data_IF_940216765947
#
_entry.id   IF_940216765947
#
_cell.length_a   1.000
_cell.length_b   1.000
_cell.length_c   1.000
_cell.angle_alpha   90.00
_cell.angle_beta   90.00
_cell.angle_gamma   90.00
#
_symmetry.space_group_name_H-M   'P 1'
#
loop_
_entity.id
_entity.type
_entity.pdbx_description
1 polymer ?
#
# COMPACT_ATOMS: atom_id res chain seq x y z
N UNK A 1 -9.18 21.59 -31.19
CA UNK A 1 -8.14 20.76 -31.47
C UNK A 1 -7.76 19.80 -30.44
N UNK A 2 -7.47 18.21 -30.57
CA UNK A 2 -7.40 17.71 -29.35
C UNK A 2 -5.69 18.13 -29.09
N UNK A 3 -5.27 19.04 -29.54
CA UNK A 3 -4.34 19.98 -29.30
C UNK A 3 -4.34 21.34 -28.09
N UNK A 4 -5.34 21.67 -28.20
CA UNK A 4 -6.45 22.92 -27.48
C UNK A 4 -7.31 22.09 -26.17
N UNK A 5 -7.81 20.68 -26.75
CA UNK A 5 -8.36 19.93 -25.34
C UNK A 5 -7.26 19.90 -24.57
N UNK A 6 -6.00 19.11 -25.19
CA UNK A 6 -4.93 19.42 -23.72
C UNK A 6 -4.61 20.56 -23.06
N UNK A 7 -4.66 21.88 -23.73
CA UNK A 7 -4.06 22.81 -23.32
C UNK A 7 -5.08 23.35 -22.42
N UNK A 8 -7.00 23.10 -22.51
CA UNK A 8 -7.77 23.61 -21.91
C UNK A 8 -8.05 22.75 -20.50
N UNK A 9 -7.71 21.07 -20.34
CA UNK A 9 -7.85 20.38 -19.69
C UNK A 9 -6.18 20.40 -18.74
N UNK A 10 -5.29 21.09 -18.96
CA UNK A 10 -4.02 21.43 -18.18
C UNK A 10 -4.69 22.79 -17.58
N UNK A 11 -5.18 23.57 -18.09
CA UNK A 11 -5.63 24.70 -17.01
C UNK A 11 -6.66 24.15 -16.71
N UNK A 12 -7.66 23.75 -16.56
CA UNK A 12 -8.81 23.31 -15.68
C UNK A 12 -8.05 22.58 -14.66
N UNK A 13 -7.00 21.90 -14.57
CA UNK A 13 -6.74 20.66 -13.94
C UNK A 13 -6.05 21.79 -12.75
N UNK A 14 -5.18 23.17 -13.17
CA UNK A 14 -4.11 24.00 -12.34
C UNK A 14 -5.56 24.74 -11.84
N UNK A 15 -6.52 25.14 -12.04
CA UNK A 15 -7.83 25.95 -10.92
C UNK A 15 -8.30 24.96 -10.28
N UNK A 16 -8.41 23.34 -10.50
CA UNK A 16 -8.74 21.84 -9.82
C UNK A 16 -7.46 22.26 -8.64
N UNK A 17 -6.46 22.25 -8.90
CA UNK A 17 -5.76 21.88 -7.49
C UNK A 17 -3.72 22.01 -8.07
N UNK A 18 -3.30 21.43 -7.19
CA UNK A 18 -1.95 21.89 -7.55
C UNK A 18 -1.40 20.77 -8.52
N UNK A 19 -0.58 21.36 -9.52
CA UNK A 19 -0.05 20.38 -10.75
C UNK A 19 1.13 20.33 -10.22
N UNK A 20 2.17 19.15 -10.69
CA UNK A 20 3.51 19.18 -10.20
C UNK A 20 4.12 20.46 -11.57
N UNK A 21 4.82 20.76 -11.05
CA UNK A 21 6.42 21.40 -11.32
C UNK A 21 6.66 21.17 -13.18
N UNK A 22 6.32 20.07 -13.18
CA UNK A 22 6.82 19.19 -14.95
C UNK A 22 5.38 19.23 -15.57
N UNK A 23 6.08 18.97 -17.20
CA UNK A 23 4.89 18.20 -18.07
C UNK A 23 5.53 17.27 -18.93
N UNK A 24 4.15 16.30 -18.91
CA UNK A 24 4.32 15.31 -19.93
C UNK A 24 3.87 15.88 -21.82
N UNK A 25 4.99 15.89 -22.86
CA UNK A 25 5.24 16.79 -23.45
C UNK A 25 4.83 15.23 -25.06
N UNK A 26 4.02 15.10 -25.70
CA UNK A 26 3.48 13.89 -26.90
C UNK A 26 3.34 14.60 -28.22
N UNK A 27 3.43 14.12 -29.04
CA UNK A 27 2.90 14.01 -30.33
C UNK A 27 1.26 13.71 -30.03
N UNK A 28 0.62 14.56 -30.33
CA UNK A 28 -0.83 14.23 -30.61
C UNK A 28 -1.65 13.55 -31.33
N UNK A 29 -0.86 12.78 -32.33
CA UNK A 29 -1.30 11.79 -33.56
C UNK A 29 -0.40 10.66 -33.31
N UNK A 30 0.53 10.63 -32.70
CA UNK A 30 0.97 8.89 -31.42
C UNK A 30 0.51 8.96 -30.51
N UNK A 31 -0.26 7.92 -30.64
CA UNK A 31 -1.15 7.42 -29.47
C UNK A 31 -0.45 6.78 -28.30
N UNK A 32 0.11 5.83 -28.71
CA UNK A 32 1.16 4.96 -28.19
C UNK A 32 1.58 5.53 -26.53
N UNK A 33 2.37 6.70 -27.28
CA UNK A 33 3.32 7.43 -26.29
C UNK A 33 2.54 8.21 -25.18
N UNK A 34 1.44 9.03 -26.14
CA UNK A 34 -0.03 9.37 -24.81
C UNK A 34 -0.33 8.24 -23.59
N UNK A 35 -0.19 7.24 -24.38
CA UNK A 35 -1.04 6.14 -23.68
C UNK A 35 -0.01 5.42 -22.23
N UNK A 36 1.51 5.50 -22.90
CA UNK A 36 2.29 4.90 -21.85
C UNK A 36 2.29 6.21 -20.55
N UNK A 37 2.39 7.68 -21.12
CA UNK A 37 2.88 8.55 -20.10
C UNK A 37 1.50 8.84 -19.11
N UNK A 38 0.39 8.01 -19.52
CA UNK A 38 -1.00 8.30 -19.04
C UNK A 38 -0.63 8.08 -17.52
N UNK A 39 -0.69 6.90 -17.22
CA UNK A 39 0.00 6.92 -15.49
C UNK A 39 0.72 7.52 -14.70
N UNK A 40 1.65 7.65 -15.27
CA UNK A 40 2.29 8.82 -14.15
C UNK A 40 2.25 10.43 -14.42
N UNK A 41 1.44 10.69 -15.50
CA UNK A 41 0.58 12.33 -15.25
C UNK A 41 -0.41 12.00 -14.23
N UNK A 42 -1.17 11.04 -14.28
CA UNK A 42 -2.29 10.70 -12.84
C UNK A 42 -1.75 10.69 -11.89
N UNK A 43 -0.29 9.93 -11.44
CA UNK A 43 -0.16 9.37 -10.56
C UNK A 43 0.17 10.71 -10.18
N UNK A 44 1.45 11.42 -10.62
CA UNK A 44 2.20 12.80 -10.05
C UNK A 44 1.64 14.50 -10.25
N UNK A 45 0.21 14.32 -10.60
CA UNK A 45 -0.83 15.44 -11.03
C UNK A 45 -0.28 16.28 -12.02
N UNK A 46 0.48 15.76 -13.14
CA UNK A 46 1.39 16.40 -14.28
C UNK A 46 0.24 16.05 -15.51
N UNK A 47 0.29 17.47 -16.01
CA UNK A 47 -0.48 17.63 -17.47
C UNK A 47 0.49 17.17 -18.59
N UNK A 48 -0.66 16.80 -19.56
CA UNK A 48 0.14 15.71 -20.66
C UNK A 48 -0.52 16.69 -21.59
N UNK A 49 0.15 17.72 -22.30
CA UNK A 49 0.60 18.73 -23.29
C UNK A 49 0.73 18.23 -24.87
N UNK A 50 0.45 18.40 -25.53
CA UNK A 50 0.39 18.32 -26.89
C UNK A 50 1.08 18.96 -27.91
N UNK A 51 2.21 18.28 -28.81
CA UNK A 51 2.92 18.73 -30.09
C UNK A 51 2.68 18.35 -31.16
N UNK A 52 3.34 18.63 -32.30
CA UNK A 52 3.03 18.46 -33.86
C UNK A 52 4.57 17.78 -34.03
N UNK A 53 4.68 16.77 -34.79
CA UNK A 53 5.69 16.13 -35.41
C UNK A 53 7.25 17.71 -35.64
N UNK A 54 6.65 18.41 -36.49
CA UNK A 54 7.51 19.34 -36.73
C UNK A 54 7.10 21.05 -36.21
N UNK A 55 6.25 20.97 -34.96
CA UNK A 55 6.20 22.32 -34.33
C UNK A 55 5.61 22.15 -32.98
N UNK A 56 5.92 22.97 -32.22
CA UNK A 56 5.03 23.38 -30.85
C UNK A 56 3.85 24.40 -31.30
N UNK A 57 2.83 23.96 -30.90
CA UNK A 57 2.00 24.95 -31.41
C UNK A 57 1.60 25.96 -30.26
N UNK A 58 1.44 27.33 -30.68
CA UNK A 58 1.29 28.28 -29.70
C UNK A 58 0.88 28.18 -28.62
N UNK A 59 -0.80 27.60 -28.33
CA UNK A 59 -1.52 27.27 -27.27
C UNK A 59 -0.68 26.27 -26.55
N UNK A 60 0.06 25.62 -26.35
CA UNK A 60 1.04 24.85 -25.68
C UNK A 60 1.87 25.22 -25.20
N UNK A 61 2.95 26.39 -25.86
CA UNK A 61 4.17 27.41 -25.15
C UNK A 61 2.96 28.28 -24.26
N UNK A 62 1.90 28.37 -24.79
CA UNK A 62 1.20 29.56 -23.87
C UNK A 62 0.84 29.24 -22.33
N UNK A 63 0.10 27.53 -22.74
CA UNK A 63 0.37 26.90 -21.20
C UNK A 63 1.30 26.60 -20.60
N UNK A 64 2.29 25.95 -21.22
CA UNK A 64 3.95 26.15 -20.44
C UNK A 64 4.00 27.45 -20.02
N UNK A 65 3.84 28.35 -20.57
CA UNK A 65 4.05 29.72 -19.22
C UNK A 65 3.51 30.36 -18.74
N UNK A 66 1.76 30.14 -19.04
CA UNK A 66 0.73 30.14 -17.76
C UNK A 66 1.15 29.37 -16.71
N UNK A 67 1.13 28.12 -16.74
CA UNK A 67 1.26 27.45 -15.63
C UNK A 67 3.16 27.44 -14.90
N UNK A 68 3.57 28.00 -15.82
CA UNK A 68 4.98 28.30 -15.08
C UNK A 68 6.18 27.17 -15.05
N UNK A 69 5.52 26.35 -15.73
CA UNK A 69 5.98 24.72 -15.92
C UNK A 69 7.67 24.72 -17.07
N UNK A 70 9.12 24.45 -15.80
CA UNK A 70 10.17 24.38 -16.40
C UNK A 70 10.40 23.30 -17.07
N UNK A 71 10.31 22.65 -16.39
CA UNK A 71 10.85 20.33 -16.78
C UNK A 71 9.49 19.88 -17.37
N UNK A 72 10.30 19.32 -18.77
CA UNK A 72 9.43 18.73 -19.62
C UNK A 72 9.97 16.88 -19.80
N UNK A 73 9.08 16.26 -19.61
CA UNK A 73 9.15 14.91 -20.32
C UNK A 73 8.66 14.70 -21.32
N UNK A 74 9.19 14.63 -22.79
CA UNK A 74 8.90 14.46 -24.20
C UNK A 74 8.73 13.07 -24.38
N UNK A 75 7.94 12.05 -24.55
CA UNK A 75 7.20 11.05 -24.60
C UNK A 75 7.39 10.80 -26.28
N UNK A 76 8.59 9.92 -26.55
CA UNK A 76 8.13 9.39 -28.09
C UNK A 76 9.41 9.46 -28.95
N UNK A 77 10.01 8.94 -29.45
CA UNK A 77 11.28 9.12 -30.04
C UNK A 77 11.16 10.67 -31.64
N UNK A 78 12.49 10.77 -32.09
CA UNK A 78 12.68 11.60 -33.17
C UNK A 78 11.80 11.26 -34.09
N UNK A 79 11.11 10.46 -34.58
CA UNK A 79 10.10 10.19 -35.83
C UNK A 79 8.97 10.38 -35.03
N UNK A 80 8.26 10.83 -33.87
CA UNK A 80 7.11 11.60 -33.69
C UNK A 80 7.47 13.15 -33.14
N UNK A 81 8.53 13.43 -32.25
CA UNK A 81 8.43 14.51 -32.29
C UNK A 81 9.52 14.62 -32.10
N UNK A 82 10.25 15.70 -33.33
CA UNK A 82 11.65 15.39 -34.32
C UNK A 82 12.13 16.62 -32.98
N UNK A 83 13.41 16.76 -33.58
CA UNK A 83 15.02 17.00 -32.84
C UNK A 83 14.55 18.85 -32.84
N UNK A 84 14.16 19.48 -34.28
CA UNK A 84 13.86 20.76 -34.34
C UNK A 84 12.89 21.03 -33.06
N UNK A 85 11.47 20.40 -33.02
CA UNK A 85 11.07 20.78 -32.03
C UNK A 85 11.20 20.60 -30.35
N UNK A 86 12.06 19.03 -30.22
CA UNK A 86 12.49 19.02 -28.36
C UNK A 86 13.54 20.37 -28.31
N UNK A 87 14.23 20.96 -29.56
CA UNK A 87 15.24 22.12 -29.07
C UNK A 87 14.34 22.89 -29.00
N UNK A 88 13.25 23.39 -29.66
CA UNK A 88 12.26 24.62 -29.40
C UNK A 88 11.66 24.47 -28.26
N UNK A 89 11.31 23.18 -27.14
CA UNK A 89 10.63 23.12 -26.34
C UNK A 89 12.02 23.79 -24.89
N UNK A 90 13.44 22.68 -25.18
CA UNK A 90 14.36 22.93 -24.38
C UNK A 90 15.11 24.23 -24.33
N UNK A 91 14.92 25.58 -25.25
CA UNK A 91 14.73 26.50 -25.26
C UNK A 91 13.55 27.42 -24.11
N UNK A 92 12.47 26.62 -23.88
CA UNK A 92 11.63 26.94 -22.93
C UNK A 92 11.39 26.76 -21.76
N UNK A 93 12.00 25.36 -21.51
CA UNK A 93 12.24 24.17 -20.27
C UNK A 93 13.33 23.46 -20.25
N UNK A 94 13.82 22.85 -19.06
CA UNK A 94 14.69 21.35 -19.03
C UNK A 94 13.98 20.35 -19.21
N UNK A 95 14.60 19.58 -21.13
CA UNK A 95 13.99 18.96 -21.34
C UNK A 95 14.47 17.09 -21.52
N UNK A 96 13.87 16.54 -20.92
CA UNK A 96 14.04 14.82 -20.61
C UNK A 96 13.33 13.94 -22.13
N UNK A 97 14.04 13.28 -22.65
CA UNK A 97 13.51 12.34 -24.09
C UNK A 97 13.30 10.60 -22.96
N UNK A 98 11.82 10.09 -23.08
CA UNK A 98 11.65 9.18 -23.27
C UNK A 98 11.00 8.53 -24.22
N UNK A 99 12.14 7.71 -24.94
CA UNK A 99 11.74 6.90 -25.89
C UNK A 99 12.65 6.22 -26.42
N UNK A 100 11.78 4.33 -26.98
CA UNK A 100 12.44 3.49 -27.62
C UNK A 100 12.42 3.56 -29.06
N UNK A 101 13.19 2.28 -29.20
CA UNK A 101 13.17 2.15 -31.23
C UNK A 101 11.67 1.86 -31.48
N UNK A 102 10.35 1.44 -30.97
CA UNK A 102 9.40 1.63 -30.74
C UNK A 102 8.02 1.58 -29.80
N UNK A 103 7.15 1.44 -29.90
CA UNK A 103 6.09 1.93 -28.86
C UNK A 103 6.44 0.92 -27.48
N UNK A 104 6.88 -0.24 -27.43
CA UNK A 104 7.16 -1.13 -26.50
C UNK A 104 8.48 -0.65 -25.87
N UNK A 105 9.62 -0.11 -26.70
CA UNK A 105 10.55 -0.16 -25.72
C UNK A 105 10.22 1.07 -24.85
N UNK A 106 9.40 2.34 -25.95
CA UNK A 106 9.09 3.74 -25.48
C UNK A 106 8.29 3.54 -24.11
N UNK A 107 7.41 2.49 -23.98
CA UNK A 107 6.32 2.17 -22.97
C UNK A 107 7.73 1.36 -21.72
N UNK A 108 9.02 1.09 -21.69
CA UNK A 108 9.98 0.22 -21.05
C UNK A 108 10.48 1.55 -20.54
N UNK A 109 10.98 2.71 -20.87
CA UNK A 109 11.71 4.00 -20.96
C UNK A 109 11.20 4.59 -19.95
N UNK A 110 9.40 4.88 -20.16
CA UNK A 110 8.09 5.52 -19.05
C UNK A 110 8.39 4.67 -17.82
N UNK A 111 8.86 3.67 -17.91
CA UNK A 111 8.70 2.39 -16.75
C UNK A 111 9.56 2.86 -15.76
N UNK A 112 10.79 3.22 -16.80
CA UNK A 112 12.14 3.11 -15.83
C UNK A 112 12.35 4.63 -15.02
N UNK A 113 11.65 5.24 -15.95
CA UNK A 113 12.03 7.17 -15.47
C UNK A 113 10.94 7.08 -14.20
N UNK A 114 9.85 6.81 -14.55
CA UNK A 114 8.90 7.13 -13.51
C UNK A 114 8.49 6.61 -12.46
N UNK A 115 8.72 5.26 -12.77
CA UNK A 115 8.34 4.22 -12.04
C UNK A 115 9.78 2.94 -11.58
N UNK A 116 10.82 3.87 -10.91
CA UNK A 116 12.28 2.98 -10.39
C UNK A 116 11.72 1.70 -9.37
N UNK A 117 10.71 1.75 -8.89
CA UNK A 117 10.58 1.20 -7.39
C UNK A 117 9.09 0.12 -7.75
N UNK A 118 8.41 0.12 -9.03
CA UNK A 118 7.68 0.08 -9.90
C UNK A 118 7.57 -1.71 -9.06
N UNK A 119 6.40 -2.18 -8.29
CA UNK A 119 5.65 -3.43 -7.92
C UNK A 119 5.08 -3.94 -9.01
N UNK A 120 4.04 -3.26 -9.33
CA UNK A 120 2.68 -3.60 -10.03
C UNK A 120 2.92 -3.34 -11.23
N UNK A 121 2.31 -3.65 -12.19
CA UNK A 121 2.65 -3.50 -14.16
C UNK A 121 1.42 -3.92 -14.41
N UNK A 122 0.52 -2.49 -15.08
CA UNK A 122 -0.56 -2.34 -16.09
C UNK A 122 0.36 -3.49 -17.97
N UNK A 123 -0.07 -5.18 -18.01
CA UNK A 123 0.31 -4.98 -19.45
C UNK A 123 -1.11 -4.99 -20.27
N UNK A 124 -0.72 -4.51 -21.69
CA UNK A 124 -1.80 -3.84 -22.33
C UNK A 124 -1.16 -3.90 -23.87
N UNK A 125 -2.29 -4.85 -24.83
CA UNK A 125 -2.03 -4.87 -26.22
C UNK A 125 -1.47 -3.46 -26.99
N UNK A 126 -0.47 -3.49 -27.86
CA UNK A 126 0.38 -2.07 -28.41
C UNK A 126 -0.71 -1.96 -28.94
N UNK A 127 -1.70 -2.51 -29.95
CA UNK A 127 -2.72 -1.98 -30.71
C UNK A 127 -3.94 -1.44 -30.25
N UNK A 128 -4.17 -1.60 -28.67
CA UNK A 128 -5.69 -1.73 -28.22
C UNK A 128 -5.86 -0.06 -27.23
N UNK A 129 -5.81 0.43 -27.88
CA UNK A 129 -5.55 1.86 -27.04
C UNK A 129 -7.02 2.17 -26.06
N UNK A 130 -7.85 1.20 -26.10
CA UNK A 130 -8.72 1.54 -25.58
C UNK A 130 -8.77 0.89 -24.06
N UNK A 131 -7.85 -0.19 -24.03
CA UNK A 131 -7.63 -1.00 -22.74
C UNK A 131 -6.43 0.16 -21.80
N UNK A 132 -5.99 0.49 -22.90
CA UNK A 132 -4.47 1.36 -21.85
C UNK A 132 -5.44 2.78 -21.50
N UNK A 133 -6.44 3.57 -21.70
CA UNK A 133 -7.25 4.07 -21.04
C UNK A 133 -7.50 3.72 -19.73
N UNK A 134 -8.63 2.37 -20.09
CA UNK A 134 -9.05 2.09 -18.85
C UNK A 134 -7.95 1.61 -17.65
N UNK A 135 -6.70 1.17 -18.07
CA UNK A 135 -5.12 0.72 -17.00
C UNK A 135 -4.94 2.30 -16.47
N UNK A 136 -4.95 3.16 -16.89
CA UNK A 136 -4.36 4.17 -16.47
C UNK A 136 -5.03 5.08 -15.24
N UNK A 137 -6.04 4.71 -14.77
CA UNK A 137 -6.70 4.49 -13.59
C UNK A 137 -5.88 3.46 -12.48
N UNK A 138 -5.39 2.79 -13.37
CA UNK A 138 -4.51 2.22 -12.19
C UNK A 138 -2.99 3.02 -11.86
N UNK A 139 -2.49 4.10 -11.99
CA UNK A 139 -1.54 4.87 -11.75
C UNK A 139 -0.24 3.29 -11.84
N UNK A 140 -0.77 2.47 -12.86
CA UNK A 140 0.59 1.84 -12.78
C UNK A 140 1.50 1.51 -14.15
N UNK A 141 3.07 1.74 -14.15
CA UNK A 141 3.47 1.75 -15.30
C UNK A 141 2.60 0.32 -16.83
N UNK A 142 2.40 1.24 -17.78
CA UNK A 142 1.70 0.59 -18.70
C UNK A 142 3.00 0.12 -19.36
N UNK A 143 2.92 -1.40 -20.29
CA UNK A 143 4.18 -2.04 -20.42
C UNK A 143 3.15 -2.88 -21.98
N UNK A 144 3.59 -1.76 -23.11
CA UNK A 144 2.95 -2.39 -24.29
C UNK A 144 3.53 -4.22 -24.75
N UNK A 145 2.33 -4.98 -25.18
CA UNK A 145 2.29 -6.29 -25.39
C UNK A 145 2.33 -6.43 -27.26
N UNK A 146 2.72 -7.37 -27.59
CA UNK A 146 1.83 -8.05 -28.72
C UNK A 146 0.84 -8.84 -28.41
N UNK A 147 -0.08 -8.73 -29.84
CA UNK A 147 -1.24 -9.95 -29.35
C UNK A 147 -0.99 -11.27 -29.19
N UNK A 148 0.37 -11.53 -29.71
CA UNK A 148 0.38 -13.28 -30.03
C UNK A 148 1.90 -13.18 -29.45
N UNK A 149 2.67 -12.12 -29.06
CA UNK A 149 4.24 -12.42 -28.38
C UNK A 149 4.38 -11.16 -26.97
N UNK A 150 5.28 -11.78 -25.96
CA UNK A 150 5.95 -10.80 -25.29
C UNK A 150 7.12 -10.17 -26.53
N UNK A 151 7.12 -9.16 -26.66
CA UNK A 151 8.80 -8.69 -27.41
C UNK A 151 9.78 -8.52 -26.12
N UNK A 152 10.59 -9.18 -26.86
CA UNK A 152 11.90 -9.41 -26.23
C UNK A 152 12.48 -8.70 -25.27
N UNK A 153 12.25 -7.04 -25.76
CA UNK A 153 12.70 -5.95 -24.96
C UNK A 153 12.01 -5.87 -23.83
N UNK A 154 10.55 -6.06 -23.72
CA UNK A 154 9.69 -6.04 -22.84
C UNK A 154 9.84 -7.48 -21.53
N UNK A 155 10.29 -8.52 -22.48
CA UNK A 155 10.51 -9.59 -21.46
C UNK A 155 11.81 -9.60 -20.65
N UNK A 156 12.70 -8.85 -21.36
CA UNK A 156 14.10 -8.88 -21.30
C UNK A 156 13.94 -7.67 -19.76
N UNK A 157 13.14 -6.78 -19.58
CA UNK A 157 12.91 -5.76 -18.80
C UNK A 157 12.30 -6.26 -17.39
N UNK A 158 11.17 -7.15 -17.81
CA UNK A 158 10.30 -8.09 -17.19
C UNK A 158 11.44 -8.94 -15.76
N UNK A 159 12.23 -9.91 -16.79
CA UNK A 159 13.07 -10.52 -16.27
C UNK A 159 14.30 -9.44 -15.08
N UNK A 160 14.10 -8.23 -15.49
CA UNK A 160 15.14 -7.46 -14.64
C UNK A 160 14.29 -7.01 -13.08
N UNK A 161 13.23 -6.22 -13.57
CA UNK A 161 12.57 -5.70 -12.24
C UNK A 161 11.56 -6.12 -11.67
N UNK A 162 10.80 -8.07 -12.18
CA UNK A 162 9.71 -8.60 -11.64
C UNK A 162 10.31 -9.25 -10.15
N UNK A 163 9.79 -9.27 -9.02
CA UNK A 163 10.11 -9.72 -7.92
C UNK A 163 8.78 -10.91 -7.36
N UNK A 164 8.57 -11.47 -6.42
CA UNK A 164 7.69 -12.87 -5.68
C UNK A 164 6.75 -11.76 -5.39
N UNK A 165 6.97 -10.58 -5.24
CA UNK A 165 5.55 -9.21 -4.70
C UNK A 165 4.62 -8.62 -6.07
N UNK A 166 5.66 -9.00 -7.20
CA UNK A 166 5.43 -8.08 -8.60
C UNK A 166 3.69 -8.56 -9.02
N UNK A 167 2.83 -7.42 -9.02
CA UNK A 167 1.43 -7.94 -9.88
C UNK A 167 1.23 -7.76 -11.66
N UNK A 168 1.35 -8.93 -12.41
CA UNK A 168 1.01 -8.22 -13.83
C UNK A 168 -0.48 -8.11 -13.96
N UNK A 169 -1.11 -7.14 -14.21
CA UNK A 169 -2.16 -6.95 -14.94
C UNK A 169 -2.55 -6.54 -15.71
N UNK A 170 -3.25 -7.94 -16.56
CA UNK A 170 -3.45 -7.85 -17.83
C UNK A 170 -5.01 -6.79 -18.33
N UNK A 171 -4.79 -5.87 -19.03
CA UNK A 171 -6.19 -4.97 -19.81
C UNK A 171 -6.23 -5.67 -20.99
N UNK A 172 -7.31 -6.27 -21.00
CA UNK A 172 -8.26 -6.60 -22.73
C UNK A 172 -8.52 -7.83 -22.70
N UNK A 173 -9.14 -8.57 -23.29
CA UNK A 173 -9.29 -9.47 -23.73
C UNK A 173 -8.54 -10.49 -24.28
N UNK A 174 -8.37 -11.89 -24.70
CA UNK A 174 -7.55 -12.62 -25.82
C UNK A 174 -6.88 -11.93 -27.28
N UNK A 175 -8.42 -11.22 -27.72
CA UNK A 175 -7.87 -10.40 -28.62
C UNK A 175 -7.06 -9.68 -28.82
N UNK A 176 -6.63 -9.19 -27.41
CA UNK A 176 -5.74 -7.94 -27.32
C UNK A 176 -4.51 -8.37 -26.85
N UNK A 177 -4.65 -9.29 -25.85
CA UNK A 177 -3.58 -10.18 -25.20
C UNK A 177 -3.82 -11.61 -25.48
N UNK A 178 -3.28 -12.27 -26.17
CA UNK A 178 -3.44 -14.06 -26.27
C UNK A 178 -3.51 -14.84 -24.73
N UNK A 179 -4.21 -15.74 -25.00
CA UNK A 179 -3.43 -16.81 -23.28
C UNK A 179 -2.13 -17.21 -23.91
N UNK A 180 -1.92 -17.53 -25.15
CA UNK A 180 -0.15 -17.60 -25.22
C UNK A 180 0.91 -16.84 -24.45
N UNK A 181 0.80 -15.20 -24.15
CA UNK A 181 1.21 -14.06 -24.10
C UNK A 181 1.17 -14.08 -22.39
N UNK A 182 -0.11 -14.53 -22.01
CA UNK A 182 -0.68 -14.59 -20.29
C UNK A 182 -0.02 -16.07 -19.94
N UNK A 183 0.15 -16.83 -20.56
CA UNK A 183 1.07 -18.01 -19.84
C UNK A 183 2.61 -17.61 -20.23
N UNK A 184 2.91 -17.11 -20.92
CA UNK A 184 4.42 -16.66 -20.74
C UNK A 184 4.68 -15.63 -19.83
N UNK A 185 3.75 -14.75 -19.63
CA UNK A 185 4.29 -13.99 -18.18
C UNK A 185 3.98 -14.38 -16.95
N UNK A 186 3.49 -15.33 -16.84
CA UNK A 186 3.24 -16.43 -15.49
C UNK A 186 4.01 -17.28 -15.62
N UNK A 187 5.04 -17.54 -16.58
CA UNK A 187 6.07 -18.70 -16.56
C UNK A 187 7.16 -17.75 -15.81
N UNK A 188 7.20 -16.75 -15.94
CA UNK A 188 8.18 -15.38 -15.46
C UNK A 188 8.08 -15.44 -14.01
N UNK A 189 6.83 -15.82 -13.16
CA UNK A 189 6.84 -16.16 -11.75
C UNK A 189 7.33 -16.76 -11.26
N UNK A 190 7.42 -17.95 -11.94
CA UNK A 190 7.97 -19.91 -11.27
C UNK A 190 9.59 -19.81 -11.34
N UNK A 191 10.16 -18.39 -11.54
CA UNK A 191 11.62 -18.57 -11.70
C UNK A 191 12.23 -17.52 -10.32
N UNK A 192 10.77 -16.98 -9.86
CA UNK A 192 11.62 -15.64 -9.26
C UNK A 192 11.92 -16.36 -7.88
N UNK A 193 13.32 -16.33 -7.22
CA UNK A 193 13.03 -16.46 -5.96
C UNK A 193 12.04 -16.06 -4.97
N UNK A 194 11.92 -16.99 -3.94
CA UNK A 194 10.55 -16.53 -3.30
C UNK A 194 11.49 -16.21 -1.94
N UNK A 195 11.83 -14.98 -1.55
CA UNK A 195 12.36 -14.76 -0.09
C UNK A 195 11.82 -15.90 0.59
N UNK A 196 12.53 -15.79 1.95
CA UNK A 196 12.15 -16.82 3.11
C UNK A 196 11.73 -15.63 4.12
N UNK A 197 10.19 -15.93 4.59
CA UNK A 197 10.31 -14.79 5.30
C UNK A 197 9.40 -15.63 6.21
N UNK A 198 9.11 -15.24 7.89
CA UNK A 198 8.36 -15.27 9.09
C UNK A 198 7.02 -14.73 9.02
N UNK A 199 6.01 -15.07 8.73
CA UNK A 199 4.77 -14.56 8.52
C UNK A 199 3.65 -14.12 9.63
N UNK A 200 4.08 -15.27 10.78
CA UNK A 200 3.54 -14.66 12.43
C UNK A 200 4.33 -15.84 13.89
N UNK A 201 4.55 -15.19 15.02
CA UNK A 201 4.98 -15.95 15.87
C UNK A 201 3.74 -15.75 16.76
N UNK A 202 3.52 -17.05 17.15
CA UNK A 202 2.41 -17.23 18.41
C UNK A 202 3.18 -17.82 19.30
N UNK A 203 3.15 -17.38 21.03
CA UNK A 203 3.26 -18.16 21.99
C UNK A 203 1.86 -19.41 22.47
N UNK A 204 2.59 -20.90 22.45
CA UNK A 204 1.24 -21.85 22.60
C UNK A 204 1.00 -22.03 24.02
N UNK A 205 1.74 -21.47 25.28
CA UNK A 205 1.95 -21.46 26.18
C UNK A 205 1.19 -20.35 27.47
N UNK A 206 0.68 -20.60 28.29
CA UNK A 206 0.49 -19.15 29.14
C UNK A 206 1.29 -18.52 29.51
N UNK A 207 2.73 -20.00 30.14
CA UNK A 207 3.87 -18.83 30.70
C UNK A 207 5.34 -18.53 29.42
N UNK A 208 4.48 -18.77 28.19
CA UNK A 208 5.38 -18.72 26.97
C UNK A 208 6.65 -19.74 26.45
N UNK A 209 6.92 -20.81 27.51
CA UNK A 209 7.64 -21.58 27.39
C UNK A 209 7.90 -22.22 25.86
N UNK A 210 6.20 -22.28 25.23
CA UNK A 210 6.73 -22.87 23.44
C UNK A 210 6.08 -21.35 22.98
N UNK A 211 6.24 -21.63 21.31
CA UNK A 211 6.16 -20.80 20.78
C UNK A 211 5.95 -21.27 19.09
N UNK A 212 5.02 -21.17 18.19
CA UNK A 212 5.33 -21.32 17.03
C UNK A 212 5.53 -20.05 15.71
N UNK A 213 6.79 -20.56 15.31
CA UNK A 213 6.61 -19.51 14.24
C UNK A 213 5.95 -20.27 12.42
N UNK A 214 5.47 -19.23 11.94
CA UNK A 214 4.89 -19.89 11.20
C UNK A 214 5.86 -19.21 9.48
N UNK A 215 5.90 -19.82 8.32
CA UNK A 215 6.64 -19.22 7.60
C UNK A 215 5.83 -19.33 6.38
N UNK A 216 6.40 -18.50 5.16
CA UNK A 216 5.48 -17.90 3.84
C UNK A 216 6.00 -19.51 2.97
N UNK A 217 6.94 -19.99 3.50
CA UNK A 217 7.37 -21.45 2.13
C UNK A 217 7.81 -22.73 3.31
N UNK A 218 8.16 -23.44 2.26
CA UNK A 218 8.15 -24.67 3.30
C UNK A 218 9.85 -24.81 3.35
N UNK A 219 10.03 -24.99 4.68
CA UNK A 219 11.64 -25.18 5.21
C UNK A 219 11.76 -26.98 4.77
N UNK A 220 12.99 -27.26 5.24
CA UNK A 220 13.49 -29.03 5.05
C UNK A 220 13.74 -29.26 6.67
N UNK A 221 14.63 -28.60 7.28
CA UNK A 221 15.15 -28.42 8.86
C UNK A 221 15.00 -27.16 9.37
N UNK A 222 14.84 -27.20 10.86
CA UNK A 222 15.04 -26.46 11.83
C UNK A 222 15.70 -26.75 13.27
N UNK A 223 16.56 -26.70 14.10
CA UNK A 223 17.24 -26.68 15.38
C UNK A 223 17.23 -24.93 16.00
N UNK A 224 17.19 -25.62 17.19
CA UNK A 224 17.92 -23.91 18.01
C UNK A 224 18.88 -22.86 17.80
N UNK A 225 19.91 -23.44 17.12
CA UNK A 225 21.17 -22.43 16.49
C UNK A 225 20.71 -21.95 15.24
N UNK A 226 19.72 -22.05 14.97
CA UNK A 226 19.10 -21.38 13.46
C UNK A 226 18.01 -20.63 13.93
N UNK A 227 17.29 -19.75 15.12
CA UNK A 227 16.82 -19.34 15.83
C UNK A 227 17.62 -18.22 17.09
N UNK A 228 17.57 -17.10 16.76
CA UNK A 228 17.82 -15.63 17.64
C UNK A 228 16.59 -15.48 18.26
N UNK A 229 15.95 -15.02 19.26
CA UNK A 229 15.05 -14.57 20.09
C UNK A 229 15.63 -13.22 20.96
N UNK A 230 15.43 -11.99 20.64
CA UNK A 230 16.07 -10.96 21.58
C UNK A 230 14.55 -10.28 22.06
N UNK A 231 14.48 -10.18 23.37
CA UNK A 231 13.35 -8.58 23.82
C UNK A 231 14.21 -7.72 23.85
N UNK A 232 12.75 -6.84 22.90
CA UNK A 232 13.17 -5.45 22.53
C UNK A 232 14.21 -4.91 23.53
N UNK A 233 13.27 -4.45 24.81
CA UNK A 233 13.16 -3.53 25.53
C UNK A 233 14.39 -3.78 26.24
N UNK A 234 15.24 -5.04 26.62
CA UNK A 234 16.43 -5.57 27.20
C UNK A 234 17.46 -5.51 26.32
N UNK A 235 17.17 -5.93 25.26
CA UNK A 235 18.71 -5.87 24.33
C UNK A 235 18.52 -7.97 25.06
N UNK A 236 18.04 -8.34 25.69
CA UNK A 236 18.67 -10.12 26.22
C UNK A 236 18.44 -10.96 25.22
N UNK A 237 18.68 -11.91 25.28
CA UNK A 237 19.06 -12.92 24.43
C UNK A 237 18.14 -14.24 25.02
N UNK A 238 16.80 -14.69 24.51
CA UNK A 238 16.02 -15.73 25.29
C UNK A 238 16.30 -16.87 24.33
N UNK A 239 17.16 -17.91 25.59
CA UNK A 239 17.71 -19.05 25.45
C UNK A 239 16.93 -20.00 24.50
N UNK A 240 16.98 -19.90 23.26
CA UNK A 240 16.07 -21.69 22.54
C UNK A 240 16.73 -22.98 22.84
N UNK A 241 15.97 -23.64 23.55
CA UNK A 241 16.23 -25.27 24.18
C UNK A 241 15.79 -26.14 23.01
N UNK A 242 14.93 -26.05 22.34
CA UNK A 242 14.68 -26.78 20.72
C UNK A 242 13.91 -26.06 20.34
N UNK A 243 14.63 -26.84 19.00
CA UNK A 243 13.05 -26.27 17.61
C UNK A 243 13.22 -27.28 16.59
N UNK A 244 12.11 -27.34 16.14
CA UNK A 244 11.37 -28.46 15.16
C UNK A 244 10.51 -28.07 14.27
N UNK A 245 10.58 -28.92 12.97
CA UNK A 245 9.89 -27.61 11.79
C UNK A 245 8.27 -28.76 12.01
N UNK A 246 7.43 -28.04 11.96
CA UNK A 246 5.62 -28.37 12.05
C UNK A 246 5.23 -28.12 10.80
N UNK A 247 3.57 -28.23 10.24
CA UNK A 247 3.06 -28.06 9.55
C UNK A 247 4.02 -27.86 8.12
N UNK A 248 4.45 -29.41 7.89
CA UNK A 248 4.83 -29.81 6.33
C UNK A 248 6.36 -29.13 6.66
N UNK A 249 6.42 -28.10 7.41
CA UNK A 249 7.89 -27.25 6.96
C UNK A 249 7.89 -25.49 6.85
N UNK A 250 6.21 -25.59 7.20
CA UNK A 250 5.89 -24.44 7.17
C UNK A 250 5.54 -23.61 8.58
N UNK A 251 5.98 -24.45 9.41
CA UNK A 251 6.45 -23.86 10.76
C UNK A 251 6.97 -24.21 11.35
N UNK A 252 7.82 -23.58 12.45
CA UNK A 252 8.43 -24.46 13.50
C UNK A 252 8.03 -24.32 15.02
N UNK A 253 7.60 -25.19 15.90
CA UNK A 253 7.51 -25.48 17.43
C UNK A 253 9.17 -25.02 17.56
N UNK A 254 9.31 -24.19 19.15
CA UNK A 254 10.51 -23.40 19.60
C UNK A 254 10.15 -24.05 21.06
N UNK A 255 10.86 -24.51 21.58
CA UNK A 255 11.27 -24.86 23.11
C UNK A 255 11.91 -23.72 23.67
N UNK A 256 11.69 -22.83 24.78
CA UNK A 256 12.78 -22.13 25.71
C UNK A 256 13.42 -22.75 26.35
N UNK A 257 13.98 -22.32 26.79
CA UNK A 257 15.22 -22.63 28.22
C UNK A 257 14.08 -21.92 29.33
N UNK A 258 13.68 -22.39 30.48
CA UNK A 258 12.70 -22.26 31.34
C UNK A 258 12.67 -22.93 32.48
N UNK A 259 12.57 -22.32 33.70
CA UNK A 259 12.53 -23.01 35.13
C UNK A 259 10.70 -22.84 35.12
N UNK A 260 10.62 -24.45 35.87
CA UNK A 260 9.10 -24.38 36.05
C UNK A 260 8.18 -23.15 36.13
N UNK A 261 8.29 -22.54 37.13
CA UNK A 261 7.74 -21.18 37.38
C UNK A 261 8.07 -19.71 37.00
N UNK A 262 8.98 -19.91 35.93
CA UNK A 262 9.66 -18.49 35.09
C UNK A 262 8.62 -18.67 33.92
N UNK A 263 8.50 -17.67 33.53
CA UNK A 263 7.76 -16.85 32.42
C UNK A 263 8.25 -16.24 31.03
N UNK A 264 8.35 -16.93 29.86
CA UNK A 264 9.81 -16.49 29.22
C UNK A 264 9.10 -15.50 28.39
N UNK A 265 8.34 -15.85 27.51
CA UNK A 265 7.41 -14.56 26.62
C UNK A 265 6.41 -13.91 27.42
N UNK A 266 7.19 -13.38 28.58
CA UNK A 266 5.75 -11.63 28.77
C UNK A 266 4.82 -11.58 28.14
N UNK A 267 3.53 -11.27 28.46
CA UNK A 267 2.73 -10.39 28.24
C UNK A 267 2.83 -9.15 28.08
N UNK A 268 2.92 -8.00 27.04
CA UNK A 268 2.76 -7.00 27.02
C UNK A 268 4.64 -6.58 26.11
N UNK A 269 5.30 -7.42 26.33
CA UNK A 269 6.46 -7.41 25.76
C UNK A 269 6.83 -7.58 24.58
N UNK A 270 7.52 -7.00 23.92
CA UNK A 270 7.62 -6.71 22.24
C UNK A 270 9.21 -8.06 22.25
N UNK A 271 9.47 -8.56 21.28
CA UNK A 271 10.41 -9.84 20.79
C UNK A 271 10.74 -9.51 19.31
N UNK A 272 12.20 -9.76 19.32
CA UNK A 272 12.55 -9.74 18.11
C UNK A 272 13.09 -11.55 17.34
N UNK A 273 11.87 -11.91 16.58
CA UNK A 273 12.07 -13.35 16.55
C UNK A 273 13.18 -13.42 14.77
N UNK A 274 15.01 -13.92 15.00
CA UNK A 274 15.48 -14.10 13.91
C UNK A 274 15.80 -15.88 13.48
N UNK A 275 15.50 -15.90 12.59
CA UNK A 275 15.65 -17.69 11.69
C UNK A 275 16.61 -17.72 10.84
N UNK A 276 17.55 -17.85 11.22
CA UNK A 276 18.56 -18.30 9.66
C UNK A 276 18.76 -19.68 9.12
N UNK A 277 18.17 -20.10 8.23
CA UNK A 277 17.92 -21.39 7.13
C UNK A 277 18.66 -21.19 5.88
N UNK A 278 18.66 -22.76 5.43
CA UNK A 278 18.76 -23.02 3.93
C UNK A 278 18.19 -21.97 2.96
N UNK A 279 17.17 -21.75 3.06
CA UNK A 279 16.20 -20.71 2.04
C UNK A 279 16.61 -19.58 2.57
N UNK A 280 16.92 -18.75 3.85
CA UNK A 280 17.03 -17.12 3.89
C UNK A 280 17.48 -16.94 5.29
N UNK A 281 17.35 -15.66 5.59
CA UNK A 281 17.07 -15.37 6.82
C UNK A 281 16.21 -14.61 7.34
N UNK A 282 15.03 -14.06 8.07
CA UNK A 282 14.05 -13.56 7.97
C UNK A 282 14.16 -12.93 9.59
N UNK A 283 13.92 -11.86 10.00
CA UNK A 283 13.49 -11.27 11.18
C UNK A 283 11.41 -10.85 11.20
N UNK A 284 11.26 -11.43 12.38
CA UNK A 284 9.72 -10.97 12.80
C UNK A 284 9.58 -10.14 13.99
N UNK A 285 8.63 -9.32 14.49
CA UNK A 285 8.25 -8.26 15.34
C UNK A 285 7.32 -8.51 15.83
N UNK A 286 7.46 -9.76 17.07
CA UNK A 286 6.47 -10.39 17.65
C UNK A 286 6.12 -9.57 19.17
N UNK A 287 4.78 -9.03 19.27
CA UNK A 287 4.47 -8.27 20.53
C UNK A 287 3.60 -9.28 21.37
N UNK A 288 3.62 -10.21 22.51
CA UNK A 288 2.99 -10.90 23.32
C UNK A 288 1.61 -9.82 23.95
N UNK A 289 0.94 -9.70 23.01
CA UNK A 289 -0.31 -8.67 23.49
C UNK A 289 -1.10 -9.48 24.49
N UNK A 290 -1.71 -8.39 25.52
CA UNK A 290 -2.81 -8.47 26.39
C UNK A 290 -4.21 -9.04 25.30
N UNK A 291 -5.34 -9.47 25.98
CA UNK A 291 -6.82 -8.73 24.69
C UNK A 291 -7.50 -8.89 25.80
N UNK A 292 -8.62 -8.51 25.84
CA UNK A 292 -10.01 -7.16 25.78
C UNK A 292 -10.61 -7.64 25.00
N UNK A 293 -12.21 -8.17 25.60
CA UNK A 293 -13.16 -8.10 24.99
C UNK A 293 -14.58 -6.97 25.31
N UNK A 294 -14.87 -5.93 24.56
CA UNK A 294 -15.53 -4.98 25.31
C UNK A 294 -16.03 -3.93 24.47
N UNK A 295 -16.89 -2.98 24.80
CA UNK A 295 -17.31 -2.12 23.99
C UNK A 295 -16.49 -1.12 24.05
N UNK A 296 -16.56 -0.40 22.67
CA UNK A 296 -15.83 0.83 22.25
C UNK A 296 -17.15 2.04 23.51
N UNK A 297 -16.98 2.85 23.89
CA UNK A 297 -17.46 3.66 24.64
C UNK A 297 -16.98 5.22 24.33
N UNK A 298 -16.06 5.29 23.89
CA UNK A 298 -15.22 6.58 23.51
C UNK A 298 -13.73 6.72 22.52
N UNK A 299 -14.09 7.91 21.92
CA UNK A 299 -12.94 7.77 20.78
C UNK A 299 -12.70 9.30 21.04
N UNK A 300 -11.14 9.44 21.16
CA UNK A 300 -10.22 10.73 21.34
C UNK A 300 -9.34 10.96 19.90
N UNK A 301 -10.46 11.91 19.26
CA UNK A 301 -9.72 12.17 17.87
C UNK A 301 -8.70 13.15 18.08
N UNK A 302 -8.32 13.83 18.84
CA UNK A 302 -6.81 14.75 19.24
C UNK A 302 -5.62 13.64 19.71
N UNK A 303 -6.01 12.76 20.66
CA UNK A 303 -5.38 11.85 21.26
C UNK A 303 -4.43 10.53 20.19
N UNK A 304 -5.73 9.98 19.56
CA UNK A 304 -5.61 9.02 19.03
C UNK A 304 -6.08 7.80 19.60
N UNK A 305 -7.02 7.77 20.46
CA UNK A 305 -7.01 6.45 21.38
C UNK A 305 -8.77 6.34 21.39
N UNK A 306 -8.97 4.95 22.10
CA UNK A 306 -9.91 4.53 21.99
C UNK A 306 -10.44 3.74 23.71
N UNK A 307 -11.59 4.23 23.75
CA UNK A 307 -12.01 3.68 25.46
C UNK A 307 -12.74 2.24 25.01
N UNK A 308 -12.48 1.52 25.77
CA UNK A 308 -12.69 -0.15 25.64
C UNK A 308 -13.70 -0.37 27.25
N UNK A 309 -14.56 -0.39 27.20
CA UNK A 309 -15.64 -1.20 28.07
C UNK A 309 -15.74 -2.36 28.40
N UNK A 310 -15.06 -2.99 29.23
CA UNK A 310 -15.14 -4.82 29.79
C UNK A 310 -15.89 -5.14 31.06
N UNK A 311 -15.98 -6.33 30.79
CA UNK A 311 -16.45 -7.24 32.30
C UNK A 311 -14.98 -8.18 32.70
N UNK A 312 -14.96 -7.19 34.32
CA UNK A 312 -14.05 -8.36 35.25
C UNK A 312 -14.56 -8.00 36.20
N UNK A 313 -14.64 -9.82 36.98
CA UNK A 313 -15.58 -10.02 37.97
C UNK A 313 -16.61 -9.32 38.40
N UNK A 314 -17.50 -10.03 37.55
CA UNK A 314 -18.85 -8.92 37.62
C UNK A 314 -18.93 -7.11 38.18
N UNK A 315 -17.84 -6.64 37.38
CA UNK A 315 -17.97 -5.16 37.52
C UNK A 315 -17.97 -4.66 36.15
N UNK A 316 -17.79 -3.39 35.72
CA UNK A 316 -17.37 -2.89 34.36
C UNK A 316 -16.26 -2.33 34.56
N UNK A 317 -15.04 -2.30 33.95
CA UNK A 317 -13.94 -1.81 34.00
C UNK A 317 -13.55 -0.63 32.48
N UNK A 318 -12.88 0.21 32.69
CA UNK A 318 -12.40 0.76 31.44
C UNK A 318 -11.20 0.98 31.27
N UNK A 319 -11.03 0.98 29.53
CA UNK A 319 -9.42 1.03 29.79
C UNK A 319 -9.18 2.16 28.19
N UNK A 320 -8.15 3.36 28.27
CA UNK A 320 -7.93 3.90 26.96
C UNK A 320 -7.00 2.87 26.25
N UNK A 321 -6.73 2.76 25.14
CA UNK A 321 -6.00 2.22 24.00
C UNK A 321 -5.43 3.25 23.17
N UNK A 322 -3.87 3.38 22.86
CA UNK A 322 -3.22 4.50 21.91
C UNK A 322 -4.12 3.98 20.71
N UNK A 323 -3.88 4.15 19.52
CA UNK A 323 -4.32 3.70 18.52
C UNK A 323 -2.72 4.29 17.36
N UNK A 324 -1.89 3.78 16.95
CA UNK A 324 -0.71 4.52 16.18
C UNK A 324 -1.00 4.74 15.03
N UNK A 325 -0.36 6.07 14.47
CA UNK A 325 -1.38 6.86 13.30
C UNK A 325 -1.74 6.38 12.20
N UNK A 326 -0.45 5.12 11.91
CA UNK A 326 -0.39 4.27 10.29
C UNK A 326 -1.55 2.98 10.70
N UNK A 327 -2.25 3.21 11.68
CA UNK A 327 -3.06 2.02 11.60
C UNK A 327 -4.44 2.07 11.32
N UNK A 328 -4.70 1.27 10.49
CA UNK A 328 -5.90 1.20 9.69
C UNK A 328 -7.47 0.54 10.24
N UNK A 329 -7.67 2.02 11.32
CA UNK A 329 -9.18 1.75 11.80
C UNK A 329 -9.71 2.89 11.65
N UNK A 330 -11.17 2.38 10.76
CA UNK A 330 -11.98 3.79 11.64
C UNK A 330 -12.67 3.44 12.54
N UNK A 331 -12.20 4.93 13.12
CA UNK A 331 -12.63 5.17 14.72
C UNK A 331 -13.94 5.53 14.74
N UNK A 332 -14.45 6.60 14.25
CA UNK A 332 -15.94 6.44 13.43
C UNK A 332 -17.03 5.52 13.56
N UNK A 333 -16.47 4.11 12.94
CA UNK A 333 -17.05 3.13 12.70
C UNK A 333 -17.17 2.13 13.65
N UNK A 334 -16.21 2.31 14.54
CA UNK A 334 -16.04 1.37 15.88
C UNK A 334 -16.97 1.93 17.04
N UNK A 335 -16.93 2.77 17.25
CA UNK A 335 -17.63 3.26 18.17
C UNK A 335 -18.93 2.90 18.33
N UNK A 336 -19.58 2.60 19.97
CA UNK A 336 -20.65 1.97 20.46
C UNK A 336 -20.89 0.73 20.01
N UNK A 337 -19.81 -0.23 19.45
CA UNK A 337 -19.58 -1.39 19.03
C UNK A 337 -18.56 -2.36 19.92
N UNK A 338 -18.75 -4.13 19.73
CA UNK A 338 -18.32 -4.92 20.58
C UNK A 338 -16.91 -5.20 20.00
N UNK A 339 -15.76 -4.91 20.11
CA UNK A 339 -14.90 -5.08 19.86
C UNK A 339 -14.03 -6.44 20.90
N UNK A 340 -12.93 -7.11 20.11
CA UNK A 340 -12.06 -7.77 21.11
C UNK A 340 -10.66 -6.88 20.78
N UNK A 341 -10.13 -6.42 21.34
CA UNK A 341 -8.83 -5.17 21.49
C UNK A 341 -7.30 -6.25 22.08
N UNK A 342 -6.21 -6.01 21.08
CA UNK A 342 -4.84 -6.50 21.53
C UNK A 342 -3.94 -5.34 21.23
N UNK A 343 -3.39 -5.42 22.75
CA UNK A 343 -2.42 -4.40 23.56
C UNK A 343 -1.14 -4.65 23.98
N UNK A 344 0.10 -3.82 23.70
CA UNK A 344 1.21 -3.88 24.28
C UNK A 344 1.38 -3.58 25.76
N UNK A 345 2.59 -3.38 26.04
CA UNK A 345 2.74 -3.22 27.76
C UNK A 345 2.57 -1.79 28.03
N UNK A 346 2.44 -0.75 26.64
CA UNK A 346 2.00 0.81 27.16
C UNK A 346 0.52 1.13 26.14
N UNK A 347 0.02 0.12 26.34
CA UNK A 347 -1.22 -0.13 25.71
C UNK A 347 -2.16 0.36 24.50
N UNK A 348 -0.60 0.30 23.62
CA UNK A 348 -0.79 0.49 22.41
C UNK A 348 -1.53 -0.59 21.44
N UNK A 349 -2.24 -0.50 20.61
CA UNK A 349 -2.84 -1.35 19.70
C UNK A 349 -2.38 -2.06 18.93
N UNK A 350 -2.35 -2.98 19.26
CA UNK A 350 -1.63 -4.26 17.69
C UNK A 350 -2.45 -4.51 17.05
N UNK A 351 -3.85 -4.95 17.01
CA UNK A 351 -5.02 -6.10 16.58
C UNK A 351 -5.90 -5.36 17.30
N UNK A 352 -7.06 -5.65 16.25
CA UNK A 352 -8.82 -5.46 16.52
C UNK A 352 -9.33 -6.29 15.85
N UNK A 353 -10.50 -7.02 16.41
CA UNK A 353 -11.30 -7.32 15.38
C UNK A 353 -12.86 -7.22 16.22
N UNK A 354 -13.78 -6.72 15.31
CA UNK A 354 -15.24 -6.74 15.52
C UNK A 354 -15.91 -7.78 15.78
N UNK A 355 -16.67 -8.10 17.12
CA UNK A 355 -17.21 -9.17 17.88
C UNK A 355 -18.55 -9.16 17.41
N UNK A 356 -19.08 -8.15 17.22
CA UNK A 356 -20.54 -7.80 17.03
C UNK A 356 -20.69 -6.58 16.23
N UNK A 357 -21.62 -6.32 15.07
CA UNK A 357 -21.75 -5.33 14.57
C UNK A 357 -23.15 -4.91 15.02
N UNK A 358 -23.84 -5.22 15.93
CA UNK A 358 -24.57 -4.54 16.93
C UNK A 358 -24.27 -3.12 17.46
N UNK A 359 -24.88 -2.34 16.92
CA UNK A 359 -24.28 -0.79 17.45
C UNK A 359 -25.30 -0.59 18.65
N UNK A 360 -24.89 -0.81 19.95
CA UNK A 360 -25.66 -0.49 21.55
C UNK A 360 -24.96 0.99 21.93
N UNK A 361 -25.74 2.12 21.22
CA UNK A 361 -25.24 3.70 21.48
C UNK A 361 -25.81 3.12 23.08
N UNK A 362 -25.15 4.51 24.25
CA UNK A 362 -24.93 4.53 25.56
C UNK A 362 -26.80 5.10 25.20
N UNK A 363 -27.81 4.97 25.34
CA UNK A 363 -29.10 5.16 25.56
C UNK A 363 -28.93 6.61 26.05
N UNK A 364 -30.07 8.07 24.88
CA UNK A 364 -30.25 9.27 25.59
C UNK A 364 -31.68 8.68 26.05
N UNK A 365 -32.17 8.84 26.91
CA UNK A 365 -33.17 9.40 27.80
C UNK A 365 -33.19 10.77 27.59
N UNK A 366 -34.95 11.41 26.74
CA UNK A 366 -35.22 12.43 26.56
C UNK A 366 -36.80 12.69 27.92
N UNK A 367 -36.36 12.95 29.28
CA UNK A 367 -36.96 12.85 30.07
C UNK A 367 -37.99 14.55 30.23
N UNK A 368 -37.51 15.46 29.25
CA UNK A 368 -38.43 16.36 29.12
C UNK A 368 -38.25 17.12 27.56
N UNK A 369 -38.96 17.94 27.63
CA UNK A 369 -38.70 18.87 26.01
C UNK A 369 -37.29 19.63 25.75
N UNK A 370 -36.75 19.78 27.05
CA UNK A 370 -35.45 20.67 27.04
C UNK A 370 -34.16 19.80 28.07
N UNK A 371 -34.48 18.15 28.08
CA UNK A 371 -33.60 17.56 28.85
C UNK A 371 -32.88 16.54 28.26
N UNK A 372 -31.88 16.00 28.44
CA UNK A 372 -31.38 14.42 28.05
C UNK A 372 -30.91 14.00 29.49
N UNK A 373 -31.05 12.59 29.26
CA UNK A 373 -30.41 12.09 30.36
C UNK A 373 -29.68 11.01 29.58
N UNK A 374 -28.58 10.96 29.77
CA UNK A 374 -27.37 9.64 29.51
C UNK A 374 -28.15 8.09 30.32
N UNK A 375 -28.63 7.50 29.62
CA UNK A 375 -29.55 6.13 30.33
C UNK A 375 -28.32 5.26 31.50
N UNK A 376 -26.76 5.82 31.45
CA UNK A 376 -25.96 5.44 32.90
C UNK A 376 -24.86 6.34 33.67
N UNK A 377 -25.48 7.56 32.87
CA UNK A 377 -24.68 8.42 34.02
C UNK A 377 -25.47 9.45 34.46
N UNK A 378 -25.59 9.20 36.24
CA UNK A 378 -26.52 9.99 36.98
C UNK A 378 -26.17 11.89 36.85
N UNK A 379 -26.23 12.15 35.30
CA UNK A 379 -26.09 13.74 35.47
C UNK A 379 -27.02 14.10 33.79
N UNK A 380 -27.48 15.10 34.38
CA UNK A 380 -28.04 15.90 33.84
C UNK A 380 -27.86 16.91 32.88
N UNK A 381 -27.96 16.89 31.55
CA UNK A 381 -27.78 18.32 30.64
C UNK A 381 -28.78 19.01 30.30
N UNK A 382 -28.63 20.67 30.74
CA UNK A 382 -30.00 21.23 30.71
C UNK A 382 -29.55 21.92 29.05
N UNK A 383 -30.07 22.11 28.08
CA UNK A 383 -29.70 22.96 27.04
C UNK A 383 -29.58 24.56 27.09
N UNK A 384 -30.23 25.01 27.84
CA UNK A 384 -30.59 26.61 27.90
C UNK A 384 -29.02 27.36 28.51
N UNK A 385 -28.59 26.63 29.03
CA UNK A 385 -27.33 27.53 29.63
C UNK A 385 -25.74 27.24 28.77
N UNK A 386 -25.35 26.30 27.97
CA UNK A 386 -24.82 26.34 27.04
C UNK A 386 -24.73 25.78 25.75
N UNK A 387 -25.05 26.39 24.78
CA UNK A 387 -25.23 26.76 23.51
C UNK A 387 -24.43 26.27 22.58
N UNK A 388 -24.17 24.85 22.64
CA UNK A 388 -22.73 24.26 21.70
C UNK A 388 -23.19 24.49 20.35
N UNK A 389 -22.70 24.97 19.01
CA UNK A 389 -22.91 25.33 18.24
C UNK A 389 -22.39 24.02 17.97
N UNK A 390 -23.17 22.74 17.14
CA UNK A 390 -22.58 21.28 16.75
C UNK A 390 -22.74 22.08 15.17
N UNK A 391 -21.58 22.15 14.93
CA UNK A 391 -21.11 22.30 13.26
C UNK A 391 -21.26 21.23 12.66
#
# INVERSE_FOLDING_TARGET
TRIETAALIAEEAAEAGDLADYAFVVNGFAPADSLAAGPAAFENNAPILQVREGSVPSVTEDVLEALGIDELFVVGGTAVVSAAVFNQLDDMASVSRLAGADRYETSIEVAKEMYPDAVDYSIVGGFNYADAIGAAVFANPILFVRQDAVPSSVDAYLDDVLTSASILTIFGGTVAVSSGVEDALKAKFVDIPVEFEITDVSALTERGHHARIDFNMAIANISADDIEVIEDATGDELGVKNASTARAGRAANVEFFADDDEVILERGERYIFTVSVAEGTSTYEYVRSYTETGRIVDVDHEDNELRVRYEDDDDFKYKWIEVPDDYDIDLEYILARELRVWFDGDDVLTRHTVESEDVKYDALELIDDEEIELVYEDEEYDFDDEVMDVV
#
